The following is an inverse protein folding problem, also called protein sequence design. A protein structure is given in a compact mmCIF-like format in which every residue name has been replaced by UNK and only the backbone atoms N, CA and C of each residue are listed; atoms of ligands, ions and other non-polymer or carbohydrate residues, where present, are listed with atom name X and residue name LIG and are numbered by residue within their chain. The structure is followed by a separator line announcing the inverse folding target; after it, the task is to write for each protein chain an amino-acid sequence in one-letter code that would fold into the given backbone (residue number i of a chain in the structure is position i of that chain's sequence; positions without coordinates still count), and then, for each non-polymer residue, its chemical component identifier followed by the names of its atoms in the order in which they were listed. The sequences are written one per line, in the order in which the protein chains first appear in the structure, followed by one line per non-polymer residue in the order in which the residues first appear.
data_IF_784592572980
#
_entry.id   IF_784592572980
#
_cell.length_a   1.000
_cell.length_b   1.000
_cell.length_c   1.000
_cell.angle_alpha   90.00
_cell.angle_beta   90.00
_cell.angle_gamma   90.00
#
_symmetry.space_group_name_H-M   'P 1'
#
loop_
_entity.id
_entity.type
_entity.pdbx_description
1 polymer ?
#
# COMPACT_ATOMS: atom_id res chain seq x y z
N UNK A 1 -12.18 -0.41 -9.17
CA UNK A 1 -12.32 1.23 -9.09
C UNK A 1 -10.53 1.57 -8.58
N UNK A 2 -10.49 1.53 -7.25
CA UNK A 2 -9.11 1.95 -6.96
C UNK A 2 -7.91 1.44 -7.89
N UNK A 3 -7.76 0.66 -8.19
CA UNK A 3 -6.46 0.05 -8.51
C UNK A 3 -6.47 0.12 -10.28
N UNK A 4 -7.91 0.75 -10.83
CA UNK A 4 -8.15 0.92 -12.43
C UNK A 4 -7.55 2.83 -12.29
N UNK A 5 -8.03 3.23 -11.11
CA UNK A 5 -7.40 4.79 -10.52
C UNK A 5 -5.99 4.53 -10.78
N UNK A 6 -4.81 4.03 -9.89
CA UNK A 6 -3.73 3.89 -9.86
C UNK A 6 -3.19 3.40 -11.46
N UNK A 7 -3.41 2.67 -11.81
CA UNK A 7 -2.68 2.90 -13.34
C UNK A 7 -2.95 3.58 -14.33
N UNK A 8 -4.45 4.33 -14.27
CA UNK A 8 -4.90 5.48 -14.74
C UNK A 8 -3.79 6.38 -14.83
N UNK A 9 -3.46 6.90 -13.23
CA UNK A 9 -2.50 8.04 -13.20
C UNK A 9 -1.05 7.65 -13.04
N UNK A 10 -0.66 6.51 -13.13
CA UNK A 10 0.95 5.81 -13.83
C UNK A 10 0.97 5.99 -15.12
N UNK A 11 0.30 5.51 -15.98
CA UNK A 11 0.54 5.84 -17.47
C UNK A 11 0.06 6.86 -17.44
N UNK A 12 -0.66 8.01 -16.99
CA UNK A 12 -0.52 9.30 -17.59
C UNK A 12 0.30 10.09 -17.06
N UNK A 13 1.58 9.57 -16.25
CA UNK A 13 2.71 10.38 -16.18
C UNK A 13 3.72 9.41 -17.01
N UNK A 14 3.63 8.16 -16.94
CA UNK A 14 4.86 7.51 -18.54
C UNK A 14 4.20 8.86 -19.84
N UNK A 15 2.88 8.92 -20.06
CA UNK A 15 2.75 9.61 -21.27
C UNK A 15 3.02 10.92 -21.58
N UNK A 16 3.46 11.61 -20.24
CA UNK A 16 3.87 13.06 -19.83
C UNK A 16 5.22 13.00 -19.91
N UNK A 17 5.86 11.71 -20.33
CA UNK A 17 7.30 11.71 -20.41
C UNK A 17 8.14 11.33 -18.72
N UNK A 18 7.31 11.56 -17.96
CA UNK A 18 7.81 10.94 -16.31
C UNK A 18 9.11 9.63 -16.58
N UNK A 19 9.70 9.67 -15.85
CA UNK A 19 10.57 7.82 -15.83
C UNK A 19 9.67 7.14 -14.66
N UNK A 20 9.92 5.92 -14.75
CA UNK A 20 9.27 4.82 -14.12
C UNK A 20 9.69 5.27 -12.62
N UNK A 21 10.51 5.66 -11.84
CA UNK A 21 10.38 5.26 -10.54
C UNK A 21 8.89 6.64 -9.72
N UNK A 22 8.86 7.50 -10.66
CA UNK A 22 7.67 8.70 -10.34
C UNK A 22 6.56 8.59 -10.88
N UNK A 23 6.16 7.68 -11.71
CA UNK A 23 4.79 6.95 -12.05
C UNK A 23 4.44 5.91 -11.18
N UNK A 24 5.45 5.06 -10.87
CA UNK A 24 5.40 3.91 -9.28
C UNK A 24 5.09 4.34 -8.19
N UNK A 25 5.76 5.83 -7.91
CA UNK A 25 5.09 6.46 -6.59
C UNK A 25 3.55 7.25 -6.52
N UNK A 26 3.53 7.77 -7.96
CA UNK A 26 2.16 7.97 -8.04
C UNK A 26 0.90 7.29 -7.81
N UNK A 27 1.54 5.97 -9.14
CA UNK A 27 0.68 4.59 -8.56
C UNK A 27 0.25 4.40 -6.91
N UNK A 28 1.44 4.06 -6.19
CA UNK A 28 1.32 3.54 -4.74
C UNK A 28 0.54 4.65 -4.21
N UNK A 29 0.96 6.04 -4.36
CA UNK A 29 -0.12 7.50 -3.41
C UNK A 29 -1.20 7.24 -3.45
N UNK A 30 -1.59 6.70 -5.17
CA UNK A 30 -3.39 7.11 -5.35
C UNK A 30 -4.33 6.06 -4.40
N UNK A 31 -4.21 4.84 -4.41
CA UNK A 31 -5.07 4.15 -3.04
C UNK A 31 -4.69 4.17 -1.95
N UNK A 32 -3.56 5.21 -1.68
CA UNK A 32 -3.28 5.78 -0.25
C UNK A 32 -4.44 7.20 0.15
N UNK A 33 -4.45 7.91 -0.91
CA UNK A 33 -5.00 9.38 -1.35
C UNK A 33 -6.49 9.05 -1.14
N UNK A 34 -7.19 7.99 -2.28
CA UNK A 34 -8.56 7.59 -2.27
C UNK A 34 -8.96 7.02 -0.94
N UNK A 35 -7.89 6.37 0.18
CA UNK A 35 -8.86 5.81 0.99
C UNK A 35 -8.30 6.49 2.43
N UNK A 36 -7.74 8.09 2.21
CA UNK A 36 -7.46 8.67 3.34
C UNK A 36 -6.57 8.07 4.10
N UNK A 37 -5.24 7.10 3.76
CA UNK A 37 -4.73 6.59 4.92
C UNK A 37 -5.02 5.19 5.27
N UNK A 38 -6.25 5.06 5.46
CA UNK A 38 -6.88 4.54 6.08
C UNK A 38 -6.07 2.42 5.69
N UNK A 39 -5.91 2.41 4.92
CA UNK A 39 -5.16 0.86 5.03
C UNK A 39 -3.60 1.09 5.10
N UNK A 40 -3.04 2.42 5.24
CA UNK A 40 -1.81 2.28 5.99
C UNK A 40 -2.04 2.57 7.40
N UNK A 41 -2.86 3.23 7.31
CA UNK A 41 -3.18 3.62 9.32
C UNK A 41 -3.61 2.26 10.01
N UNK A 42 -3.84 1.84 9.19
CA UNK A 42 -4.74 0.08 10.03
C UNK A 42 -3.64 -0.53 9.78
N UNK A 43 -2.43 -0.61 8.99
CA UNK A 43 -1.04 -1.68 8.97
C UNK A 43 -0.20 -1.47 10.08
N UNK A 44 0.32 0.24 10.37
CA UNK A 44 0.65 0.62 11.10
C UNK A 44 0.16 0.47 12.40
N UNK A 45 -1.28 0.49 13.36
CA UNK A 45 -1.73 0.07 13.90
C UNK A 45 -1.49 -1.47 14.13
N UNK A 46 -1.55 -2.39 13.44
CA UNK A 46 -1.21 -3.93 13.24
C UNK A 46 0.10 -3.93 13.81
N UNK A 47 1.01 -3.40 12.99
CA UNK A 47 2.17 -3.79 13.14
C UNK A 47 2.97 -3.22 14.98
N UNK A 48 2.12 -1.97 15.05
CA UNK A 48 2.78 -1.74 16.34
C UNK A 48 2.21 -2.44 17.59
N UNK A 49 0.43 -2.87 17.43
CA UNK A 49 -0.24 -3.51 18.45
C UNK A 49 0.77 -4.73 18.56
N UNK A 50 0.97 -5.35 16.96
CA UNK A 50 1.58 -7.37 17.81
C UNK A 50 2.99 -7.02 18.16
N UNK A 51 4.10 -5.59 17.47
CA UNK A 51 5.00 -5.44 17.68
C UNK A 51 5.31 -5.25 19.02
N UNK A 52 4.01 -4.67 19.98
CA UNK A 52 4.55 -4.22 21.24
C UNK A 52 4.59 -5.40 22.39
N UNK A 53 4.63 -7.15 21.65
CA UNK A 53 4.89 -8.01 22.73
C UNK A 53 3.73 -7.83 24.15
N UNK A 54 2.94 -6.94 23.86
CA UNK A 54 2.07 -7.18 24.91
C UNK A 54 1.03 -7.99 25.12
N UNK A 55 -0.03 -7.96 26.43
CA UNK A 55 -0.64 -9.03 26.09
C UNK A 55 -1.91 -8.37 25.28
N UNK A 56 -3.14 -9.04 24.73
CA UNK A 56 -3.98 -8.55 23.66
C UNK A 56 -4.91 -7.55 24.27
N UNK A 57 -4.96 -7.50 25.64
CA UNK A 57 -5.82 -5.98 25.25
C UNK A 57 -5.44 -5.31 25.33
N UNK A 58 -3.69 -5.05 25.79
CA UNK A 58 -2.69 -3.78 26.02
C UNK A 58 -2.32 -3.45 24.27
N UNK A 59 -2.18 -4.79 24.17
CA UNK A 59 -2.04 -4.38 22.30
C UNK A 59 -2.95 -4.03 21.47
N UNK A 60 -4.41 -4.08 21.64
CA UNK A 60 -5.59 -4.02 21.05
C UNK A 60 -5.80 -2.00 21.53
N UNK A 61 -5.20 -1.86 23.19
CA UNK A 61 -5.06 -0.77 23.35
C UNK A 61 -4.27 0.34 22.55
N UNK A 62 -3.25 0.04 22.33
CA UNK A 62 -2.21 0.58 21.71
C UNK A 62 -2.63 0.82 20.06
N UNK A 63 -3.18 0.00 19.30
CA UNK A 63 -4.02 -0.07 17.69
C UNK A 63 -4.86 1.02 17.70
N UNK A 64 -5.33 1.43 19.56
CA UNK A 64 -6.58 2.64 19.02
C UNK A 64 -5.74 3.98 19.66
N UNK A 65 -4.53 3.85 19.95
CA UNK A 65 -3.98 5.29 20.39
C UNK A 65 -3.63 6.12 18.59
N UNK A 66 -3.91 7.23 18.55
CA UNK A 66 -3.70 7.79 17.61
C UNK A 66 -2.23 8.03 17.09
N UNK A 67 -0.76 7.94 17.74
CA UNK A 67 0.37 8.15 17.80
C UNK A 67 1.09 7.06 16.89
N UNK A 68 1.85 7.32 16.04
CA UNK A 68 2.75 5.72 15.18
C UNK A 68 3.71 5.56 16.38
N UNK A 69 3.85 4.30 15.86
CA UNK A 69 4.91 4.25 16.78
C UNK A 69 6.27 2.75 15.83
N UNK A 70 7.42 2.65 16.24
CA UNK A 70 8.51 2.69 15.77
C UNK A 70 8.07 1.64 14.72
N UNK A 71 7.28 0.28 15.38
CA UNK A 71 7.28 -0.52 14.47
C UNK A 71 6.13 -0.65 13.04
N UNK A 72 5.37 0.35 13.32
CA UNK A 72 3.96 1.39 12.33
C UNK A 72 5.37 1.55 11.21
N UNK A 73 6.39 2.82 11.73
CA UNK A 73 7.06 3.29 11.14
C UNK A 73 8.15 2.70 10.13
N UNK A 74 8.55 1.37 11.03
CA UNK A 74 9.46 0.39 10.06
C UNK A 74 8.43 -0.49 9.01
N UNK A 75 7.73 -0.64 9.40
CA UNK A 75 6.83 -1.49 8.29
C UNK A 75 6.24 -0.58 7.23
N UNK A 76 5.51 0.61 7.36
CA UNK A 76 5.24 1.18 6.42
C UNK A 76 6.55 1.71 5.40
N UNK A 77 7.51 1.88 5.98
CA UNK A 77 8.50 2.33 5.00
C UNK A 77 9.10 0.84 4.39
N UNK A 78 9.51 0.00 4.94
CA UNK A 78 9.65 -1.15 4.24
C UNK A 78 8.81 -1.32 3.11
N UNK A 79 7.18 -1.28 3.65
CA UNK A 79 6.10 -1.72 2.43
C UNK A 79 6.53 -1.02 1.63
N UNK A 80 5.55 0.30 1.55
CA UNK A 80 5.98 1.69 0.67
C UNK A 80 6.89 1.18 -0.22
N UNK A 81 8.61 1.34 -0.09
CA UNK A 81 9.65 0.98 -0.60
C UNK A 81 9.41 -0.37 -1.16
N UNK A 82 8.86 -1.27 -0.55
CA UNK A 82 9.09 -2.39 -1.89
C UNK A 82 7.52 -2.62 -2.89
N UNK A 83 6.77 -1.52 -2.34
CA UNK A 83 5.04 -1.50 -3.66
C UNK A 83 6.28 -0.48 -4.46
N UNK A 84 6.73 0.60 -4.45
CA UNK A 84 7.40 1.83 -5.05
C UNK A 84 8.62 0.78 -6.12
N UNK A 85 9.43 0.07 -5.63
CA UNK A 85 10.48 -0.82 -6.39
C UNK A 85 10.04 -1.76 -7.01
N UNK A 86 8.99 -2.37 -6.54
CA UNK A 86 7.74 -3.53 -7.95
C UNK A 86 7.46 -3.16 -9.05
N UNK A 87 6.63 -1.95 -8.42
CA UNK A 87 6.11 -1.21 -9.56
C UNK A 87 6.99 -0.67 -10.49
N UNK A 88 8.19 -0.08 -9.62
CA UNK A 88 8.96 0.89 -10.87
C UNK A 88 9.55 -0.25 -11.56
N UNK A 89 10.27 -1.47 -11.43
CA UNK A 89 10.67 -2.21 -12.21
C UNK A 89 9.66 -2.99 -13.18
N UNK A 90 8.47 -3.26 -13.19
CA UNK A 90 7.38 -3.54 -13.70
C UNK A 90 7.27 -2.32 -14.90
N UNK A 91 7.02 -1.43 -14.70
CA UNK A 91 6.91 0.08 -15.39
C UNK A 91 7.83 0.06 -16.41
N UNK A 92 9.61 -0.39 -15.86
CA UNK A 92 10.41 -0.09 -16.68
C UNK A 92 10.55 -1.28 -17.51
N UNK A 93 10.12 -2.49 -17.51
CA UNK A 93 9.21 -3.60 -18.87
C UNK A 93 9.04 -3.33 -19.61
N UNK A 94 7.58 -3.05 -18.57
CA UNK A 94 6.30 -2.69 -19.77
C UNK A 94 5.63 -1.62 -19.26
N UNK A 95 5.32 -0.75 -19.50
CA UNK A 95 3.94 0.24 -19.24
C UNK A 95 2.29 -0.64 -19.12
N UNK A 96 2.82 -1.82 -19.97
CA UNK A 96 1.23 -2.80 -19.66
C UNK A 96 1.53 -3.52 -18.66
N UNK A 97 2.94 -4.01 -18.26
CA UNK A 97 2.94 -4.62 -17.25
C UNK A 97 2.88 -3.64 -15.73
N UNK A 98 2.99 -2.70 -15.58
CA UNK A 98 2.94 -2.07 -14.35
C UNK A 98 1.73 -1.83 -14.55
N UNK A 99 0.44 -1.46 -15.14
CA UNK A 99 -0.66 -1.02 -15.13
C UNK A 99 -1.46 -2.04 -15.00
N UNK A 100 -1.36 -3.63 -15.28
CA UNK A 100 -1.55 -4.81 -14.73
C UNK A 100 -1.41 -4.90 -13.62
N UNK A 101 0.03 -4.99 -13.19
CA UNK A 101 0.37 -5.01 -11.36
C UNK A 101 -0.32 -3.72 -10.40
N UNK A 102 -0.57 -3.18 -10.60
CA UNK A 102 -1.24 -2.01 -10.48
C UNK A 102 -3.23 -2.53 -9.79
N UNK A 103 -3.36 -3.03 -10.98
CA UNK A 103 -5.19 -3.46 -10.91
C UNK A 103 -4.92 -5.03 -10.18
N UNK A 104 -4.15 -5.89 -10.72
CA UNK A 104 -3.71 -7.06 -10.03
C UNK A 104 -4.28 -6.95 -8.15
N UNK A 105 -3.00 -6.12 -7.90
CA UNK A 105 -2.70 -6.04 -6.47
C UNK A 105 -4.30 -5.04 -5.78
N UNK A 106 -4.54 -4.27 -6.30
CA UNK A 106 -6.39 -4.18 -5.59
C UNK A 106 -6.92 -4.79 -5.44
N UNK A 107 -6.57 -6.30 -6.73
CA UNK A 107 -7.97 -7.18 -6.67
C UNK A 107 -7.69 -8.18 -5.79
N UNK A 108 -6.33 -8.57 -5.28
CA UNK A 108 -5.94 -8.94 -4.21
C UNK A 108 -6.17 -9.05 -3.31
N UNK A 109 -5.68 -7.53 -2.97
CA UNK A 109 -5.93 -6.64 -1.71
C UNK A 109 -7.29 -7.08 -0.87
N UNK A 110 -8.70 -6.62 -2.21
CA UNK A 110 -10.23 -6.80 -2.02
C UNK A 110 -10.79 -8.48 -1.70
N UNK A 111 -9.67 -9.37 -2.40
CA UNK A 111 -10.12 -10.68 -1.73
C UNK A 111 -9.38 -11.17 -0.48
N UNK A 112 -8.04 -10.54 0.07
CA UNK A 112 -7.43 -11.23 0.88
C UNK A 112 -7.94 -11.10 2.23
N UNK A 113 -9.26 -9.14 2.14
CA UNK A 113 -9.75 -9.29 2.99
C UNK A 113 -11.30 -10.03 2.92
N UNK A 114 -11.77 -10.36 2.36
CA UNK A 114 -12.59 -10.87 2.17
C UNK A 114 -12.37 -12.74 2.39
N UNK A 115 -11.12 -13.09 2.37
CA UNK A 115 -10.75 -14.66 2.99
C UNK A 115 -10.64 -13.84 4.25
N UNK A 116 -10.02 -13.54 4.94
CA UNK A 116 -9.85 -13.14 6.28
C UNK A 116 -11.07 -12.82 6.94
N UNK A 117 -12.04 -12.49 6.71
CA UNK A 117 -13.11 -11.86 7.06
C UNK A 117 -14.20 -13.36 7.58
N UNK A 118 -13.97 -14.62 7.19
CA UNK A 118 -14.59 -16.09 7.26
C UNK A 118 -14.70 -16.50 8.13
N UNK A 119 -13.68 -15.89 8.88
CA UNK A 119 -13.58 -16.79 10.13
C UNK A 119 -14.31 -16.23 11.35
#
# INVERSE_FOLDING_TARGET
AVGVAAAAVGLLLLLLGAGAPLAAVATVAVPAALTRGLHLDGLADTADGLGSAKPAEDALRIMKQSDIGPFGVLTLVLALLAQVAALAQAYGDSWARGALAAVVSALVARLALTLAART
#
